data_IF_933654544830
#
_entry.id   IF_933654544830
#
_cell.length_a   1.000
_cell.length_b   1.000
_cell.length_c   1.000
_cell.angle_alpha   90.00
_cell.angle_beta   90.00
_cell.angle_gamma   90.00
#
_symmetry.space_group_name_H-M   'P 1'
#
loop_
_entity.id
_entity.type
_entity.pdbx_description
1 polymer ?
#
# COMPACT_ATOMS: atom_id res chain seq x y z
N UNK A 1 -3.03 6.84 -11.09
CA UNK A 1 -3.53 5.86 -12.65
C UNK A 1 -4.76 5.18 -12.79
N UNK A 2 -4.70 3.98 -11.37
CA UNK A 2 -6.29 3.18 -11.19
C UNK A 2 -7.24 3.93 -10.53
N UNK A 3 -7.25 5.74 -10.44
CA UNK A 3 -8.29 6.19 -10.00
C UNK A 3 -9.63 6.22 -11.23
N UNK A 4 -10.60 5.86 -11.17
CA UNK A 4 -11.79 6.52 -12.27
C UNK A 4 -11.66 7.92 -12.15
N UNK A 5 -11.77 8.55 -13.87
CA UNK A 5 -12.09 10.31 -13.64
C UNK A 5 -13.23 10.66 -13.69
N UNK A 6 -14.06 9.48 -13.43
CA UNK A 6 -15.76 9.49 -13.27
C UNK A 6 -15.97 9.41 -11.48
N UNK A 7 -15.11 9.30 -10.69
CA UNK A 7 -15.67 8.50 -9.18
C UNK A 7 -16.19 9.53 -8.51
N UNK A 8 -16.29 10.62 -8.18
CA UNK A 8 -16.81 11.86 -7.92
C UNK A 8 -18.09 11.85 -8.26
N UNK A 9 -18.79 11.96 -9.36
CA UNK A 9 -19.92 11.56 -9.89
C UNK A 9 -21.20 10.55 -9.59
N UNK A 10 -19.84 9.34 -9.86
CA UNK A 10 -20.48 7.98 -9.47
C UNK A 10 -20.58 7.86 -8.25
N UNK A 11 -19.82 8.45 -7.26
CA UNK A 11 -20.04 8.59 -5.95
C UNK A 11 -21.70 9.15 -5.48
N UNK A 12 -21.71 10.55 -5.80
CA UNK A 12 -23.10 11.21 -5.68
C UNK A 12 -24.19 10.64 -6.23
N UNK A 13 -23.98 10.05 -7.58
CA UNK A 13 -25.49 9.12 -7.96
C UNK A 13 -25.74 8.25 -7.06
N UNK A 14 -24.10 7.13 -6.76
CA UNK A 14 -24.76 5.67 -6.12
C UNK A 14 -25.46 5.72 -4.23
N UNK A 15 -24.68 6.91 -4.16
CA UNK A 15 -25.25 7.14 -2.57
C UNK A 15 -26.21 8.02 -2.44
N UNK A 16 -26.63 8.89 -3.42
CA UNK A 16 -28.37 8.82 -3.69
C UNK A 16 -29.42 8.15 -4.03
N UNK A 17 -28.84 6.90 -4.36
CA UNK A 17 -29.77 5.77 -5.01
C UNK A 17 -30.16 6.32 -6.15
N UNK A 18 -29.49 7.11 -7.24
CA UNK A 18 -29.70 7.26 -8.16
C UNK A 18 -29.11 6.17 -9.57
N UNK A 19 -28.55 5.06 -8.64
CA UNK A 19 -27.60 4.53 -9.69
C UNK A 19 -27.36 2.73 -8.97
N UNK A 20 -27.76 1.47 -9.36
CA UNK A 20 -27.61 0.76 -8.55
C UNK A 20 -26.19 0.10 -8.25
N UNK A 21 -25.33 0.15 -9.48
CA UNK A 21 -23.90 -0.23 -9.99
C UNK A 21 -23.21 1.19 -10.44
N UNK A 22 -22.47 1.60 -9.81
CA UNK A 22 -21.44 2.68 -10.55
C UNK A 22 -20.58 1.95 -12.03
N UNK A 23 -20.31 2.83 -12.95
CA UNK A 23 -19.84 2.57 -13.99
C UNK A 23 -18.83 3.33 -13.57
N UNK A 24 -16.90 3.16 -14.11
CA UNK A 24 -16.35 3.21 -13.94
C UNK A 24 -15.66 4.12 -15.32
N UNK A 25 -15.09 5.35 -15.23
CA UNK A 25 -14.21 5.63 -16.70
C UNK A 25 -12.85 5.93 -16.13
N UNK A 26 -12.22 5.05 -16.63
CA UNK A 26 -10.57 6.06 -16.83
C UNK A 26 -10.01 6.59 -17.89
N UNK A 27 -9.17 7.39 -17.76
CA UNK A 27 -8.28 7.61 -18.68
C UNK A 27 -7.22 6.89 -19.05
N UNK A 28 -6.46 6.62 -20.27
CA UNK A 28 -5.65 6.36 -21.16
C UNK A 28 -4.72 6.01 -20.03
N UNK A 29 -3.93 4.64 -19.64
CA UNK A 29 -2.91 4.20 -19.07
C UNK A 29 -1.84 4.11 -20.20
N UNK A 30 -0.87 4.76 -20.30
CA UNK A 30 0.19 4.42 -21.27
C UNK A 30 1.16 3.72 -20.29
N UNK A 31 1.20 2.93 -20.37
CA UNK A 31 2.35 1.22 -20.50
C UNK A 31 3.47 1.71 -21.05
N UNK A 32 4.68 2.20 -20.67
CA UNK A 32 5.66 2.28 -21.68
C UNK A 32 6.48 0.67 -22.45
N UNK A 33 6.78 0.43 -23.47
CA UNK A 33 7.18 -0.93 -23.83
C UNK A 33 8.64 -1.00 -23.32
N UNK A 34 8.58 -2.17 -22.28
CA UNK A 34 9.75 -2.55 -21.04
C UNK A 34 10.39 -3.43 -21.94
N UNK A 35 12.17 -4.03 -21.59
CA UNK A 35 12.74 -4.77 -22.19
C UNK A 35 13.03 -5.59 -20.60
N UNK A 36 12.63 -6.67 -20.25
CA UNK A 36 12.56 -7.36 -18.79
C UNK A 36 13.70 -8.38 -19.54
N UNK A 37 15.23 -8.43 -18.83
CA UNK A 37 15.85 -9.31 -19.03
C UNK A 37 15.57 -11.15 -18.44
N UNK A 38 16.05 -11.61 -19.38
CA UNK A 38 15.88 -13.22 -19.02
C UNK A 38 17.10 -13.27 -18.08
N UNK A 39 16.90 -14.52 -16.95
CA UNK A 39 17.90 -14.51 -15.99
C UNK A 39 17.93 -16.44 -16.02
N UNK A 40 19.15 -16.99 -16.39
CA UNK A 40 18.83 -18.28 -15.93
C UNK A 40 19.60 -18.79 -14.38
N UNK A 41 18.37 -18.98 -13.68
CA UNK A 41 18.26 -19.18 -12.26
C UNK A 41 19.44 -20.30 -11.87
N UNK A 42 20.33 -19.93 -11.36
CA UNK A 42 21.53 -21.23 -11.06
C UNK A 42 21.71 -21.30 -9.50
N UNK A 43 21.20 -19.68 -8.67
CA UNK A 43 21.57 -19.44 -7.36
C UNK A 43 20.05 -18.90 -6.71
N UNK A 44 19.89 -18.50 -4.98
CA UNK A 44 19.05 -18.42 -4.50
C UNK A 44 18.83 -16.89 -5.28
N UNK A 45 20.02 -16.12 -5.09
CA UNK A 45 19.74 -14.42 -5.55
C UNK A 45 19.35 -14.50 -6.90
N UNK A 46 19.67 -14.97 -7.90
CA UNK A 46 19.32 -15.62 -9.02
C UNK A 46 17.44 -15.47 -8.95
N UNK A 47 17.32 -16.71 -8.82
CA UNK A 47 15.48 -16.52 -8.18
C UNK A 47 14.80 -15.69 -7.66
N UNK A 48 15.42 -14.35 -6.44
CA UNK A 48 14.71 -13.59 -6.19
C UNK A 48 14.71 -12.35 -7.20
N UNK A 49 15.95 -12.20 -8.13
CA UNK A 49 16.02 -11.46 -9.13
C UNK A 49 14.77 -12.05 -9.92
N UNK A 50 14.60 -13.15 -10.80
CA UNK A 50 13.27 -13.47 -11.68
C UNK A 50 12.19 -13.11 -11.36
N UNK A 51 12.00 -13.65 -9.65
CA UNK A 51 11.10 -13.30 -9.53
C UNK A 51 10.69 -11.96 -9.54
N UNK A 52 11.26 -10.57 -9.05
CA UNK A 52 11.33 -9.33 -8.44
C UNK A 52 10.81 -8.87 -10.43
N UNK A 53 11.77 -9.58 -11.19
CA UNK A 53 11.32 -9.19 -12.53
C UNK A 53 10.01 -9.66 -12.89
N UNK A 54 9.53 -10.90 -13.01
CA UNK A 54 8.24 -11.46 -13.13
C UNK A 54 6.97 -10.93 -12.53
N UNK A 55 7.25 -9.99 -11.46
CA UNK A 55 6.42 -9.58 -10.36
C UNK A 55 6.38 -7.73 -11.13
N UNK A 56 7.43 -7.24 -11.64
CA UNK A 56 7.46 -5.91 -12.26
C UNK A 56 6.72 -5.96 -13.65
N UNK A 57 6.64 -6.98 -14.47
CA UNK A 57 6.31 -7.44 -15.66
C UNK A 57 4.88 -7.79 -15.67
N UNK A 58 4.56 -7.90 -14.37
CA UNK A 58 3.08 -8.38 -14.10
C UNK A 58 2.44 -7.22 -13.51
N UNK A 59 2.73 -6.64 -12.99
CA UNK A 59 2.45 -5.31 -12.56
C UNK A 59 2.59 -4.23 -14.06
N UNK A 60 3.03 -4.15 -14.48
CA UNK A 60 2.54 -3.84 -16.38
C UNK A 60 1.97 -3.98 -17.24
N UNK A 61 1.35 -5.98 -17.07
CA UNK A 61 0.45 -6.09 -17.53
C UNK A 61 -0.85 -5.70 -16.98
N UNK A 62 -1.05 -5.99 -15.42
CA UNK A 62 -2.34 -5.53 -14.73
C UNK A 62 -2.50 -3.86 -15.52
N UNK A 63 -1.75 -2.84 -15.51
CA UNK A 63 -1.93 -1.85 -15.92
C UNK A 63 -2.97 -1.45 -17.36
N UNK A 64 -2.19 -2.87 -18.40
CA UNK A 64 -2.98 -2.94 -19.71
C UNK A 64 -4.47 -3.30 -19.71
N UNK A 65 -4.40 -3.85 -18.12
CA UNK A 65 -5.73 -4.95 -17.96
C UNK A 65 -7.01 -3.84 -17.68
N UNK A 66 -6.49 -2.32 -17.27
CA UNK A 66 -8.05 -1.37 -16.61
C UNK A 66 -8.88 -1.62 -17.92
N UNK A 67 -9.91 -1.95 -16.94
CA UNK A 67 -11.16 -2.15 -17.81
C UNK A 67 -11.54 -3.57 -18.45
N UNK A 68 -10.86 -4.46 -18.51
CA UNK A 68 -10.82 -6.07 -18.53
C UNK A 68 -10.88 -6.57 -17.15
N UNK A 69 -12.05 -6.38 -16.59
CA UNK A 69 -12.55 -6.79 -15.59
C UNK A 69 -12.02 -8.31 -14.57
N UNK A 70 -12.44 -9.10 -15.56
CA UNK A 70 -12.07 -10.15 -15.19
C UNK A 70 -10.93 -10.81 -15.54
N UNK A 71 -9.96 -10.27 -16.41
CA UNK A 71 -8.43 -10.20 -16.57
C UNK A 71 -7.79 -9.54 -15.24
N UNK A 72 -8.25 -8.28 -15.30
CA UNK A 72 -7.65 -7.51 -14.36
C UNK A 72 -7.98 -7.97 -12.68
N UNK A 73 -9.02 -8.58 -12.57
CA UNK A 73 -8.80 -9.24 -11.14
C UNK A 73 -8.34 -10.68 -10.83
N UNK A 74 -8.67 -11.44 -12.16
CA UNK A 74 -7.31 -12.89 -12.01
C UNK A 74 -6.07 -12.09 -11.90
N UNK A 75 -5.44 -11.48 -12.64
CA UNK A 75 -4.27 -11.48 -12.74
C UNK A 75 -3.71 -10.47 -11.13
N UNK A 76 -4.72 -9.43 -10.51
CA UNK A 76 -4.95 -8.79 -10.06
C UNK A 76 -4.30 -9.69 -8.27
N UNK A 77 -5.37 -11.06 -7.95
CA UNK A 77 -4.80 -12.34 -7.18
C UNK A 77 -3.88 -13.02 -6.86
N UNK A 78 -3.50 -12.99 -8.57
CA UNK A 78 -2.03 -13.23 -8.81
C UNK A 78 -0.98 -12.98 -8.38
N UNK A 79 -1.13 -11.14 -8.47
CA UNK A 79 -0.21 -10.51 -8.39
C UNK A 79 0.16 -10.18 -6.43
N UNK A 80 -1.31 -10.10 -6.14
CA UNK A 80 -1.53 -10.30 -4.63
C UNK A 80 -2.60 -11.04 -4.05
N UNK A 81 -1.91 -12.24 -3.75
CA UNK A 81 -2.31 -13.46 -3.62
C UNK A 81 -2.73 -12.85 -1.77
N UNK A 82 -4.49 -13.21 -1.67
CA UNK A 82 -5.39 -13.20 -0.60
C UNK A 82 -5.23 -14.54 0.10
N UNK A 83 -4.60 -13.91 1.72
CA UNK A 83 -4.64 -15.32 2.47
C UNK A 83 -5.78 -15.05 3.55
N UNK A 84 -6.28 -15.85 4.56
CA UNK A 84 -7.41 -14.96 5.48
C UNK A 84 -6.38 -15.04 6.50
N UNK A 85 -7.36 -13.73 7.11
CA UNK A 85 -6.18 -13.06 8.22
C UNK A 85 -7.81 -12.81 9.11
N UNK A 86 -7.45 -13.21 10.24
CA UNK A 86 -8.66 -12.90 11.42
C UNK A 86 -9.25 -11.68 11.80
N UNK A 87 -10.67 -11.07 11.30
CA UNK A 87 -11.03 -10.01 11.01
C UNK A 87 -11.50 -9.59 12.59
N UNK A 88 -11.27 -8.83 13.38
CA UNK A 88 -11.51 -8.39 14.92
C UNK A 88 -12.82 -7.13 14.88
N UNK A 89 -13.44 -7.69 15.41
CA UNK A 89 -14.61 -6.81 15.47
C UNK A 89 -14.35 -5.12 15.01
N UNK A 90 -15.04 -4.59 14.47
CA UNK A 90 -15.43 -2.93 14.30
C UNK A 90 -15.21 -2.50 16.10
N UNK A 91 -14.03 -1.34 15.39
CA UNK A 91 -13.65 -1.27 16.57
C UNK A 91 -14.37 0.99 16.89
N UNK A 92 -14.68 1.24 17.91
CA UNK A 92 -15.26 2.89 17.96
C UNK A 92 -14.46 3.37 17.27
N UNK A 93 -14.82 4.83 16.46
CA UNK A 93 -13.81 5.85 15.82
C UNK A 93 -14.05 6.76 17.45
N UNK A 94 -13.12 7.17 17.76
CA UNK A 94 -13.12 7.90 18.73
C UNK A 94 -13.15 9.81 17.43
N UNK A 95 -14.13 10.40 17.60
CA UNK A 95 -14.42 12.18 16.88
C UNK A 95 -13.48 12.69 17.75
N UNK A 96 -12.05 12.94 16.69
CA UNK A 96 -10.56 13.71 17.16
C UNK A 96 -10.91 14.91 16.26
N UNK A 97 -10.83 16.16 16.82
CA UNK A 97 -10.38 17.45 15.53
C UNK A 97 -9.35 17.57 15.13
N UNK A 98 -9.89 17.57 13.85
CA UNK A 98 -8.62 17.84 12.56
C UNK A 98 -8.03 19.04 12.50
N UNK A 99 -7.33 18.92 12.88
CA UNK A 99 -6.45 20.32 13.50
C UNK A 99 -5.16 21.09 12.90
N UNK A 100 -4.26 19.77 12.13
CA UNK A 100 -3.46 19.92 11.21
C UNK A 100 -3.74 20.07 9.60
N UNK A 101 -3.15 20.74 8.85
CA UNK A 101 -3.11 21.66 7.95
C UNK A 101 -1.84 20.72 7.23
N UNK A 102 -1.90 20.70 5.55
CA UNK A 102 -0.79 20.61 4.84
C UNK A 102 0.86 20.83 4.96
N UNK A 103 0.80 22.24 5.17
CA UNK A 103 1.93 23.48 5.79
C UNK A 103 2.71 22.79 6.45
N UNK A 104 1.96 22.33 7.71
CA UNK A 104 2.24 21.50 8.94
C UNK A 104 3.27 20.50 8.88
N UNK A 105 2.30 19.92 8.27
CA UNK A 105 2.99 18.38 7.87
C UNK A 105 4.02 17.97 6.67
N UNK A 106 4.24 19.13 5.46
CA UNK A 106 5.45 19.01 5.33
C UNK A 106 6.42 19.42 5.91
N UNK A 107 6.31 20.43 7.16
CA UNK A 107 7.58 21.00 7.72
C UNK A 107 7.97 19.67 8.85
N UNK A 108 7.27 18.66 9.30
CA UNK A 108 7.34 17.60 10.24
C UNK A 108 7.75 16.64 9.27
N UNK A 109 7.46 16.70 7.79
CA UNK A 109 8.20 15.34 7.14
C UNK A 109 9.79 16.05 6.47
N UNK A 110 9.59 17.46 6.38
CA UNK A 110 11.61 17.72 6.14
C UNK A 110 11.82 17.80 7.19
N UNK A 111 11.61 17.77 8.63
CA UNK A 111 12.25 17.95 10.08
C UNK A 111 12.74 16.59 10.40
N UNK A 112 11.54 15.19 9.75
CA UNK A 112 12.02 13.99 10.13
C UNK A 112 12.99 13.45 9.14
N UNK A 113 13.34 13.91 7.90
CA UNK A 113 14.30 13.23 7.11
C UNK A 113 15.55 13.78 7.03
N UNK A 114 15.19 15.34 7.72
CA UNK A 114 17.06 15.61 8.57
C UNK A 114 16.86 15.26 9.52
N UNK A 115 16.41 14.36 10.65
CA UNK A 115 16.89 13.73 11.81
C UNK A 115 17.42 12.91 11.29
N UNK A 116 16.49 11.63 9.83
CA UNK A 116 16.90 10.40 9.80
C UNK A 116 18.52 10.79 8.88
N UNK A 117 19.02 11.98 8.25
CA UNK A 117 20.37 12.21 7.65
C UNK A 117 19.84 11.54 6.53
N UNK A 118 18.50 12.07 6.06
CA UNK A 118 18.20 11.74 4.61
C UNK A 118 18.18 13.20 3.27
N UNK A 119 18.86 13.04 2.31
CA UNK A 119 19.14 14.07 2.06
C UNK A 119 18.37 13.34 0.43
N UNK A 120 18.19 14.73 -0.50
CA UNK A 120 17.85 14.75 -1.86
C UNK A 120 15.90 14.40 -2.08
N UNK A 121 15.28 14.46 -0.74
CA UNK A 121 13.96 13.87 -0.92
C UNK A 121 13.54 15.65 -1.48
N UNK A 122 12.13 15.64 -1.77
CA UNK A 122 11.42 16.53 -2.21
C UNK A 122 10.26 16.67 -1.62
N UNK A 123 9.63 17.36 -0.65
CA UNK A 123 8.06 17.35 -0.14
C UNK A 123 7.43 18.63 -0.73
N UNK A 124 6.35 17.74 -1.08
CA UNK A 124 5.63 19.17 -1.94
C UNK A 124 4.38 19.04 -1.69
N UNK A 125 3.68 20.04 -2.04
CA UNK A 125 1.81 20.20 -2.19
C UNK A 125 1.57 18.87 -3.86
N UNK A 126 0.47 18.45 -3.50
CA UNK A 126 -0.42 17.96 -4.51
C UNK A 126 -1.87 18.35 -4.69
N UNK A 127 -2.38 18.69 -5.79
CA UNK A 127 -3.93 18.88 -6.07
C UNK A 127 -5.01 17.95 -6.34
N UNK A 128 -4.15 17.39 -7.24
CA UNK A 128 -4.83 16.25 -8.18
C UNK A 128 -4.43 14.23 -7.63
N UNK A 129 -4.31 13.82 -6.15
CA UNK A 129 -3.97 12.90 -5.62
C UNK A 129 -5.49 11.59 -4.89
N UNK A 130 -5.82 10.90 -5.23
CA UNK A 130 -6.29 10.07 -4.70
C UNK A 130 -6.29 9.50 -3.21
N UNK A 131 -4.81 9.68 -2.95
CA UNK A 131 -4.56 9.48 -1.16
C UNK A 131 -4.14 11.00 -0.63
N UNK A 132 -4.44 10.82 0.62
CA UNK A 132 -4.02 12.05 1.50
C UNK A 132 -2.61 12.56 1.26
N UNK A 133 -1.90 11.42 1.15
CA UNK A 133 -0.03 11.34 0.67
C UNK A 133 0.57 10.50 0.05
N UNK A 134 1.46 10.61 -0.49
CA UNK A 134 2.29 9.41 -0.99
C UNK A 134 3.76 9.42 -1.04
N UNK A 135 4.61 8.44 -1.26
CA UNK A 135 5.97 8.42 -1.72
C UNK A 135 6.13 7.90 -3.11
N UNK A 136 7.01 8.81 -3.38
CA UNK A 136 7.77 8.15 -4.81
C UNK A 136 9.05 7.73 -4.76
N UNK A 137 9.64 7.03 -4.32
CA UNK A 137 11.14 6.94 -3.86
C UNK A 137 11.79 7.18 -5.59
N UNK A 138 11.64 6.49 -6.72
CA UNK A 138 12.30 7.00 -7.81
C UNK A 138 12.38 8.44 -7.74
N UNK A 139 11.22 9.37 -7.69
CA UNK A 139 12.08 10.42 -7.85
C UNK A 139 12.07 11.07 -7.18
N UNK A 140 12.73 10.68 -5.62
CA UNK A 140 12.29 10.95 -4.31
C UNK A 140 11.46 12.43 -4.33
N UNK A 141 10.54 12.02 -3.97
CA UNK A 141 9.17 12.71 -4.05
C UNK A 141 8.07 12.48 -2.39
N UNK A 142 7.95 13.20 -1.81
CA UNK A 142 6.64 13.32 -1.14
C UNK A 142 5.75 14.34 -1.61
N UNK A 143 4.69 13.52 -1.91
CA UNK A 143 2.83 14.85 -2.34
C UNK A 143 2.27 14.70 -1.08
N UNK A 144 1.54 15.77 -0.41
CA UNK A 144 0.91 15.94 0.34
C UNK A 144 -0.42 16.67 0.04
N UNK A 145 -1.41 16.20 -0.07
CA UNK A 145 -2.66 16.65 -0.69
C UNK A 145 -2.99 17.86 -0.14
N UNK A 146 -3.28 19.20 -0.64
CA UNK A 146 -3.45 20.40 -0.24
C UNK A 146 -4.32 20.66 0.76
N UNK A 147 -5.68 19.99 0.76
CA UNK A 147 -6.61 20.22 1.32
C UNK A 147 -6.70 19.25 2.55
N UNK A 148 -5.37 18.33 2.74
CA UNK A 148 -5.31 17.20 3.96
C UNK A 148 -5.90 17.92 5.18
N UNK A 149 -6.79 17.80 5.67
CA UNK A 149 -6.92 17.81 7.71
C UNK A 149 -6.29 16.19 8.27
N UNK A 150 -5.44 16.43 9.64
CA UNK A 150 -5.61 15.69 9.88
C UNK A 150 -5.31 15.81 11.16
N UNK A 151 -5.44 14.50 12.55
CA UNK A 151 -5.24 14.53 13.74
C UNK A 151 -3.90 14.76 14.58
N UNK A 152 -2.85 15.61 15.47
CA UNK A 152 -1.90 15.39 16.20
C UNK A 152 -0.88 14.01 15.81
N UNK A 153 -2.16 13.12 16.56
CA UNK A 153 -1.98 11.61 16.73
C UNK A 153 -1.96 10.81 15.17
N UNK A 154 -2.53 11.28 14.46
CA UNK A 154 -2.25 10.81 12.73
C UNK A 154 -0.93 11.37 12.27
N UNK A 155 -0.69 12.48 12.75
CA UNK A 155 0.87 13.37 12.39
C UNK A 155 1.81 12.23 12.56
N UNK A 156 1.88 12.53 13.91
CA UNK A 156 3.14 11.21 14.74
C UNK A 156 3.24 9.89 13.47
N UNK A 157 1.58 9.14 13.88
CA UNK A 157 1.86 7.80 12.51
C UNK A 157 2.13 7.81 11.39
N UNK A 158 1.36 8.92 10.49
CA UNK A 158 1.71 9.03 9.34
C UNK A 158 3.22 9.06 9.16
N UNK A 159 4.24 10.03 10.19
CA UNK A 159 5.53 10.42 9.71
C UNK A 159 6.29 9.48 9.50
N UNK A 160 6.27 8.22 11.07
CA UNK A 160 6.65 6.84 10.89
C UNK A 160 6.24 6.20 9.70
N UNK A 161 4.94 6.55 9.18
CA UNK A 161 4.75 5.28 7.91
C UNK A 161 5.58 5.90 7.04
N UNK A 162 5.68 6.85 6.56
CA UNK A 162 5.93 7.50 5.73
C UNK A 162 7.33 7.51 5.27
N UNK A 163 8.14 8.14 6.52
CA UNK A 163 9.29 8.24 6.24
C UNK A 163 10.48 7.32 7.21
N UNK A 164 9.37 7.11 8.43
CA UNK A 164 10.27 5.96 9.24
C UNK A 164 10.71 4.41 8.57
N UNK A 165 9.34 4.18 7.81
CA UNK A 165 9.49 3.14 6.73
C UNK A 165 9.63 3.22 5.72
N UNK A 166 8.71 4.03 4.62
CA UNK A 166 9.41 3.76 3.12
C UNK A 166 10.65 4.67 2.58
N UNK A 167 10.76 5.88 3.08
CA UNK A 167 11.83 6.50 2.71
C UNK A 167 12.97 5.94 3.45
N UNK A 168 13.42 5.12 4.78
CA UNK A 168 14.08 4.81 5.45
C UNK A 168 14.83 3.67 4.72
N UNK A 169 13.43 2.69 4.36
CA UNK A 169 13.75 1.56 3.83
C UNK A 169 14.18 1.74 2.40
N UNK A 170 13.96 2.43 1.58
CA UNK A 170 14.79 2.99 0.09
C UNK A 170 16.09 3.16 0.18
N UNK A 171 16.39 4.47 1.27
CA UNK A 171 17.44 5.14 1.21
C UNK A 171 18.97 3.54 2.15
N UNK A 172 18.27 3.11 3.43
CA UNK A 172 19.32 2.31 3.37
C UNK A 172 19.09 0.85 2.30
N UNK A 173 18.42 0.37 1.91
CA UNK A 173 18.32 -0.37 0.55
C UNK A 173 19.45 0.05 -0.53
N UNK A 174 19.11 1.04 -0.54
CA UNK A 174 20.41 2.15 -1.66
C UNK A 174 22.00 2.08 -1.13
N UNK A 175 22.25 1.60 0.33
CA UNK A 175 23.05 1.45 1.05
C UNK A 175 23.45 0.47 1.11
N UNK A 176 22.50 -0.91 0.82
CA UNK A 176 23.30 -2.09 0.54
C UNK A 176 24.02 -2.39 -0.97
N UNK A 177 24.82 -3.51 -0.96
CA UNK A 177 25.94 -3.88 -1.86
C UNK A 177 25.53 -4.33 -2.97
N UNK A 178 24.41 -5.36 -2.27
CA UNK A 178 23.01 -5.89 -3.30
C UNK A 178 22.15 -5.13 -4.06
N UNK A 179 22.09 -5.07 -5.58
CA UNK A 179 21.31 -4.24 -5.89
C UNK A 179 19.84 -4.43 -5.85
N UNK A 180 19.71 -5.39 -5.92
CA UNK A 180 17.83 -5.76 -5.45
C UNK A 180 17.03 -5.56 -4.56
N UNK A 181 17.98 -5.24 -3.37
CA UNK A 181 18.07 -4.71 -2.20
C UNK A 181 17.09 -3.23 -2.17
N UNK A 182 17.92 -2.21 -2.80
CA UNK A 182 17.80 -0.88 -3.67
C UNK A 182 16.05 -0.98 -3.93
N UNK A 183 15.84 -1.87 -4.40
CA UNK A 183 14.15 -2.05 -5.02
C UNK A 183 13.11 -2.99 -4.50
N UNK A 184 13.87 -3.75 -3.36
CA UNK A 184 12.89 -4.46 -2.77
C UNK A 184 12.77 -6.27 -3.74
N UNK A 185 12.69 -6.95 -2.48
CA UNK A 185 12.28 -8.40 -3.63
C UNK A 185 11.10 -8.28 -3.38
N UNK A 186 10.53 -9.38 -4.35
CA UNK A 186 8.95 -10.01 -4.50
C UNK A 186 8.46 -9.94 -3.19
N UNK A 187 8.50 -10.71 -2.55
CA UNK A 187 7.85 -10.96 -1.17
C UNK A 187 8.25 -9.86 -0.47
N UNK A 188 9.38 -9.00 -0.24
CA UNK A 188 9.08 -8.10 1.10
C UNK A 188 8.75 -6.54 -0.01
N UNK A 189 8.45 -6.44 -0.86
CA UNK A 189 6.94 -5.66 -1.48
C UNK A 189 5.45 -5.78 -1.51
N UNK A 190 5.44 -7.04 -0.95
CA UNK A 190 3.90 -7.56 -0.56
C UNK A 190 3.93 -7.62 1.59
N UNK A 191 5.02 -7.37 1.96
CA UNK A 191 5.11 -7.09 3.58
C UNK A 191 5.27 -5.59 3.57
N UNK A 192 5.36 -4.82 2.30
CA UNK A 192 6.09 -3.30 3.04
C UNK A 192 5.19 -2.59 3.31
N UNK A 193 4.11 -2.63 3.07
CA UNK A 193 2.90 -2.18 3.96
C UNK A 193 2.41 -2.19 5.25
N UNK A 194 2.66 -3.50 5.21
CA UNK A 194 2.48 -4.36 6.79
C UNK A 194 3.47 -3.76 7.46
N UNK A 195 4.91 -3.78 7.11
CA UNK A 195 5.83 -2.75 7.96
C UNK A 195 5.21 -1.88 8.41
N UNK A 196 4.82 -0.50 7.73
CA UNK A 196 4.62 0.75 7.76
C UNK A 196 3.15 0.91 8.93
N UNK A 197 2.48 -0.72 8.79
CA UNK A 197 0.97 -0.29 9.78
C UNK A 197 1.62 -0.73 11.08
N UNK A 198 2.36 -1.89 11.44
CA UNK A 198 2.84 -2.23 12.31
C UNK A 198 3.72 -0.97 13.18
N UNK A 199 4.52 -0.47 12.49
CA UNK A 199 5.20 0.61 12.88
C UNK A 199 4.70 1.92 13.33
N UNK A 200 3.44 2.00 12.36
CA UNK A 200 1.97 3.20 12.90
C UNK A 200 1.57 2.58 14.01
N UNK A 201 0.93 1.80 13.94
CA UNK A 201 0.15 0.87 14.83
C UNK A 201 0.53 -0.40 15.22
N UNK A 202 1.05 -0.51 16.66
CA UNK A 202 1.56 -2.14 16.86
C UNK A 202 0.49 -3.67 17.65
N UNK A 203 -0.45 -2.68 17.78
CA UNK A 203 -2.00 -2.88 18.57
C UNK A 203 -2.38 -3.53 17.36
N UNK A 204 -2.22 -2.86 15.72
CA UNK A 204 -3.27 -2.96 14.76
C UNK A 204 -4.02 -1.95 14.90
N UNK A 205 -4.58 -2.12 13.60
CA UNK A 205 -5.79 -1.00 13.20
C UNK A 205 -6.99 -1.38 12.19
N UNK A 206 -8.23 -0.69 13.03
CA UNK A 206 -9.78 -1.36 12.36
C UNK A 206 -9.39 -1.88 10.75
N UNK A 207 -9.38 -0.36 10.32
CA UNK A 207 -8.90 -0.24 9.04
C UNK A 207 -8.13 -0.87 7.77
N UNK A 208 -7.27 -1.78 8.62
CA UNK A 208 -6.26 -2.62 8.00
C UNK A 208 -7.71 -4.22 7.79
N UNK A 209 -8.09 -4.30 8.71
CA UNK A 209 -8.66 -5.44 8.84
C UNK A 209 -10.48 -5.10 7.78
N UNK A 210 -10.58 -3.80 7.86
CA UNK A 210 -12.13 -3.36 6.83
C UNK A 210 -11.36 -3.70 5.61
N UNK A 211 -10.33 -3.06 5.42
CA UNK A 211 -9.89 -3.15 3.97
C UNK A 211 -9.65 -4.79 3.45
N UNK A 212 -9.00 -5.53 4.04
CA UNK A 212 -9.20 -7.14 4.27
C UNK A 212 -10.41 -7.50 3.66
N UNK A 213 -11.43 -7.34 4.62
CA UNK A 213 -13.05 -7.93 5.03
C UNK A 213 -13.30 -7.24 3.03
N UNK A 214 -13.24 -5.81 2.37
CA UNK A 214 -13.47 -5.24 1.41
C UNK A 214 -13.05 -6.24 0.05
N UNK A 215 -12.35 -6.77 0.42
CA UNK A 215 -11.30 -7.54 -0.90
C UNK A 215 -11.76 -8.97 -0.79
N UNK A 216 -12.48 -9.60 0.23
CA UNK A 216 -12.82 -10.96 0.10
C UNK A 216 -13.78 -10.68 -0.18
N UNK A 217 -14.54 -9.63 0.01
CA UNK A 217 -16.53 -9.54 -0.54
C UNK A 217 -16.45 -9.17 -1.57
N UNK A 218 -15.37 -8.22 -2.44
CA UNK A 218 -15.74 -7.57 -3.63
C UNK A 218 -15.08 -8.88 -4.84
N UNK A 219 -14.33 -9.90 -4.73
CA UNK A 219 -13.90 -11.31 -5.25
C UNK A 219 -15.18 -12.06 -6.09
N UNK A 220 -16.39 -11.72 -4.82
CA UNK A 220 -17.56 -12.77 -5.11
C UNK A 220 -18.47 -11.62 -5.38
N UNK A 221 -18.71 -10.79 -5.27
CA UNK A 221 -19.65 -9.60 -5.22
C UNK A 221 -19.79 -8.42 -6.48
N UNK A 222 -20.46 -7.82 -6.39
CA UNK A 222 -20.87 -6.23 -6.98
C UNK A 222 -20.48 -5.70 -5.92
N UNK A 223 -20.42 -4.22 -6.96
CA UNK A 223 -19.96 -2.99 -5.83
C UNK A 223 -20.82 -2.84 -4.79
N UNK A 224 -22.36 -2.95 -4.98
CA UNK A 224 -23.34 -2.78 -4.54
C UNK A 224 -23.18 -3.87 -2.79
N UNK A 225 -23.43 -5.17 -3.17
CA UNK A 225 -23.19 -6.02 -2.61
C UNK A 225 -22.11 -5.66 -1.47
N UNK A 226 -20.58 -5.69 -2.04
CA UNK A 226 -19.55 -5.46 -1.23
C UNK A 226 -19.71 -3.74 -0.12
N UNK A 227 -20.55 -2.91 -0.61
CA UNK A 227 -20.64 -1.69 -0.02
C UNK A 227 -21.36 -1.96 0.95
N UNK A 228 -22.48 -2.92 1.18
CA UNK A 228 -23.34 -3.18 1.62
C UNK A 228 -22.86 -4.10 3.09
N UNK A 229 -22.11 -5.00 2.66
CA UNK A 229 -21.71 -5.75 3.58
C UNK A 229 -20.31 -4.77 4.24
N UNK A 230 -19.87 -3.88 4.03
CA UNK A 230 -19.31 -3.60 4.49
C UNK A 230 -19.84 -1.95 5.86
N UNK A 231 -20.86 -1.59 5.26
CA UNK A 231 -22.10 -1.52 6.11
C UNK A 231 -22.95 -2.04 7.13
N UNK A 232 -23.25 -3.06 7.13
CA UNK A 232 -23.20 -4.19 7.74
C UNK A 232 -22.05 -4.45 8.89
N UNK A 233 -20.37 -4.78 8.64
CA UNK A 233 -19.76 -4.58 9.18
C UNK A 233 -19.06 -3.67 10.14
N UNK A 234 -20.19 -2.68 9.85
CA UNK A 234 -20.20 -1.09 10.66
C UNK A 234 -19.16 -0.20 10.05
N UNK A 235 -18.73 -0.13 8.89
CA UNK A 235 -18.42 0.85 8.49
C UNK A 235 -19.61 1.97 7.70
N UNK A 236 -18.94 3.32 8.07
CA UNK A 236 -20.02 4.51 7.69
C UNK A 236 -20.56 4.23 6.38
N UNK A 237 -21.33 4.57 5.57
CA UNK A 237 -21.79 4.92 4.04
C UNK A 237 -20.97 5.37 3.11
N UNK A 238 -19.91 6.42 3.72
CA UNK A 238 -18.67 7.24 3.25
C UNK A 238 -17.52 6.36 3.45
N UNK A 239 -17.39 6.04 3.95
CA UNK A 239 -16.14 4.46 4.75
C UNK A 239 -16.15 3.73 3.56
N UNK A 240 -17.73 3.01 3.71
CA UNK A 240 -17.23 1.77 2.86
C UNK A 240 -17.62 2.01 1.52
N UNK A 241 -18.29 3.00 0.87
CA UNK A 241 -17.67 3.90 -0.27
C UNK A 241 -15.98 3.59 -0.27
N UNK A 242 -15.92 4.25 0.43
CA UNK A 242 -14.36 4.49 -0.21
C UNK A 242 -13.13 3.28 0.07
N UNK A 243 -13.39 2.19 0.71
CA UNK A 243 -13.11 1.14 0.66
C UNK A 243 -13.84 -0.01 -0.42
N UNK A 244 -14.68 0.07 -0.92
CA UNK A 244 -15.25 -0.54 -1.91
C UNK A 244 -14.87 0.25 -3.17
N UNK A 245 -14.73 1.45 -3.80
CA UNK A 245 -14.03 1.83 -4.44
C UNK A 245 -12.39 1.42 -4.18
N UNK A 246 -11.85 1.37 -3.43
CA UNK A 246 -10.73 1.06 -3.80
C UNK A 246 -9.87 -0.69 -3.79
N UNK A 247 -11.02 -1.50 -3.46
CA UNK A 247 -10.75 -2.92 -3.74
C UNK A 247 -11.34 -3.11 -5.70
N UNK A 248 -12.60 -2.15 -6.03
CA UNK A 248 -13.08 -2.43 -7.50
C UNK A 248 -12.21 -1.55 -8.12
N UNK A 249 -10.98 -0.63 -7.67
CA UNK A 249 -10.40 0.04 -9.06
C UNK A 249 -9.85 -0.78 -9.99
N UNK A 250 -9.72 -0.59 -11.49
CA UNK A 250 -9.02 -1.17 -12.04
C UNK A 250 -10.70 -1.66 -13.02
N UNK A 251 -11.73 -1.74 -12.10
CA UNK A 251 -12.64 -2.70 -13.07
C UNK A 251 -13.95 -1.47 -13.44
N UNK A 252 -13.93 -1.45 -14.76
CA UNK A 252 -15.26 -0.52 -15.55
C UNK A 252 -16.89 -0.76 -14.68
N UNK A 253 -17.19 -1.98 -14.53
CA UNK A 253 -18.77 -2.42 -14.28
C UNK A 253 -18.70 -2.96 -12.97
N UNK A 254 -19.38 -2.17 -11.84
CA UNK A 254 -19.83 -2.00 -10.84
C UNK A 254 -20.20 -3.35 -10.16
N UNK A 255 -21.35 -4.45 -11.53
CA UNK A 255 -21.70 -5.52 -11.21
C UNK A 255 -20.53 -6.07 -11.45
N UNK A 256 -19.51 -6.45 -11.95
CA UNK A 256 -18.49 -7.41 -12.45
C UNK A 256 -18.31 -7.88 -10.97
N UNK A 257 -17.94 -9.25 -10.60
CA UNK A 257 -17.19 -9.65 -9.77
C UNK A 257 -15.69 -9.99 -10.08
N UNK A 258 -14.92 -9.68 -8.54
CA UNK A 258 -13.74 -9.44 -8.89
C UNK A 258 -13.22 -8.40 -7.84
N UNK A 259 -11.83 -8.10 -7.90
CA UNK A 259 -11.02 -6.68 -7.11
C UNK A 259 -9.84 -6.93 -7.39
N UNK A 260 -9.37 -5.82 -7.12
CA UNK A 260 -7.96 -5.21 -7.11
C UNK A 260 -7.31 -5.71 -5.70
N UNK A 261 -6.87 -6.72 -5.60
CA UNK A 261 -6.36 -7.76 -4.10
C UNK A 261 -5.43 -6.69 -3.21
N UNK A 262 -4.84 -6.11 -4.35
CA UNK A 262 -3.52 -5.31 -3.10
C UNK A 262 -3.36 -4.51 -1.76
N UNK A 263 -5.10 -4.29 -1.49
CA UNK A 263 -5.37 -3.75 -0.23
C UNK A 263 -5.80 -4.92 0.80
N UNK A 264 -5.59 -6.18 0.62
CA UNK A 264 -5.44 -7.18 1.00
C UNK A 264 -3.89 -7.80 2.11
N UNK A 265 -2.83 -6.90 1.45
CA UNK A 265 -1.26 -6.96 1.25
C UNK A 265 -1.32 -6.05 3.03
N UNK A 266 -2.39 -4.91 3.46
CA UNK A 266 -1.93 -4.35 4.82
C UNK A 266 -2.32 -4.88 6.40
N UNK A 267 -3.50 -5.72 5.96
CA UNK A 267 -3.67 -7.03 7.11
C UNK A 267 -2.93 -7.85 7.04
N UNK A 268 -2.34 -8.84 6.28
CA UNK A 268 -1.74 -9.93 5.88
C UNK A 268 -0.32 -9.58 5.95
N UNK A 269 -0.04 -8.22 5.64
CA UNK A 269 1.67 -8.23 6.17
C UNK A 269 1.76 -7.74 7.49
N UNK A 270 0.99 -7.09 8.06
CA UNK A 270 0.40 -6.65 9.32
C UNK A 270 1.09 -7.73 10.46
N UNK A 271 0.09 -8.88 10.05
CA UNK A 271 0.31 -10.02 10.69
C UNK A 271 1.66 -10.61 10.52
N UNK A 272 2.08 -11.22 9.48
CA UNK A 272 3.82 -11.52 9.22
C UNK A 272 4.22 -10.79 10.11
N UNK A 273 4.48 -9.60 9.82
CA UNK A 273 5.64 -8.63 10.97
C UNK A 273 5.00 -8.64 12.09
N UNK A 274 4.21 -8.59 12.64
CA UNK A 274 3.83 -9.04 14.19
C UNK A 274 4.20 -10.32 14.59
N UNK A 275 3.87 -11.61 13.53
CA UNK A 275 4.43 -12.40 14.04
C UNK A 275 5.70 -12.67 14.16
N UNK A 276 6.47 -12.20 13.28
CA UNK A 276 7.82 -12.28 13.39
C UNK A 276 8.11 -11.38 14.25
N UNK A 277 7.82 -9.83 14.89
CA UNK A 277 8.68 -9.74 16.10
C UNK A 277 8.42 -10.65 17.78
N UNK A 278 7.00 -10.64 17.67
CA UNK A 278 6.42 -11.32 18.60
C UNK A 278 7.84 -13.19 19.26
N UNK A 279 7.83 -13.76 17.73
CA UNK A 279 8.75 -14.65 17.68
C UNK A 279 10.02 -14.23 17.69
N UNK A 280 10.89 -12.59 18.07
CA UNK A 280 11.86 -12.74 18.41
C UNK A 280 12.63 -11.99 17.30
N UNK A 281 12.17 -11.63 16.25
CA UNK A 281 12.42 -10.83 15.46
C UNK A 281 12.65 -9.76 15.47
N UNK A 282 13.67 -8.92 14.36
CA UNK A 282 14.05 -7.91 14.82
C UNK A 282 13.98 -6.48 14.06
N UNK A 283 13.35 -5.33 14.56
CA UNK A 283 12.81 -4.29 13.48
C UNK A 283 13.40 -3.98 12.67
N UNK A 284 15.04 -3.57 13.01
CA UNK A 284 15.77 -2.87 12.60
C UNK A 284 16.34 -3.82 11.41
N UNK A 285 16.63 -5.38 11.45
CA UNK A 285 16.70 -5.60 10.00
C UNK A 285 15.43 -6.21 9.30
N UNK A 286 14.05 -5.38 9.16
CA UNK A 286 13.27 -4.83 8.11
C UNK A 286 13.44 -3.85 7.90
N UNK A 287 13.72 -2.94 8.83
CA UNK A 287 14.16 -1.60 8.01
C UNK A 287 15.21 -0.91 7.01
N UNK A 288 16.34 -2.48 7.05
CA UNK A 288 17.12 -2.30 6.68
C UNK A 288 16.98 -2.15 4.88
N UNK A 289 16.14 -3.07 4.51
CA UNK A 289 16.11 -2.91 3.03
C UNK A 289 14.53 -3.23 2.87
N UNK A 290 13.53 -3.49 1.72
CA UNK A 290 12.46 -3.53 1.28
C UNK A 290 12.47 -5.41 1.35
N UNK A 291 12.35 -5.90 2.23
CA UNK A 291 12.84 -7.58 2.18
C UNK A 291 11.65 -8.41 3.04
N UNK A 292 11.30 -9.53 3.13
CA UNK A 292 10.67 -9.97 3.76
C UNK A 292 11.01 -11.01 4.83
N UNK A 293 10.53 -10.78 6.30
CA UNK A 293 10.69 -11.76 7.39
C UNK A 293 12.09 -12.86 7.10
N UNK A 294 11.37 -14.05 6.44
CA UNK A 294 11.92 -15.28 6.12
C UNK A 294 13.55 -15.07 4.88
N UNK A 295 13.48 -13.93 4.42
CA UNK A 295 14.61 -13.69 3.48
C UNK A 295 15.81 -13.32 4.35
N UNK A 296 15.67 -12.49 5.49
CA UNK A 296 16.35 -11.78 6.09
C UNK A 296 17.77 -12.55 6.34
N UNK A 297 17.73 -13.98 6.91
CA UNK A 297 18.60 -14.87 7.70
C UNK A 297 19.54 -14.60 6.40
N UNK A 298 19.19 -14.88 4.77
CA UNK A 298 19.86 -15.32 3.74
C UNK A 298 20.72 -13.95 3.39
N UNK A 299 20.18 -12.65 3.46
CA UNK A 299 20.36 -11.72 3.13
C UNK A 299 21.58 -10.83 4.25
N UNK A 300 21.14 -11.20 5.27
CA UNK A 300 22.64 -11.07 6.45
C UNK A 300 23.65 -11.95 6.21
N UNK A 301 23.41 -13.60 5.87
CA UNK A 301 24.50 -13.93 5.07
C UNK A 301 25.51 -13.65 4.29
N UNK A 302 24.85 -13.36 3.17
CA UNK A 302 25.07 -12.25 2.18
C UNK A 302 25.45 -11.20 2.13
N UNK A 303 25.82 -10.36 3.65
CA UNK A 303 26.22 -9.03 4.10
C UNK A 303 25.77 -7.89 3.74
N UNK A 304 24.28 -8.05 3.84
CA UNK A 304 23.25 -6.79 4.22
C UNK A 304 23.81 -6.39 5.75
N UNK A 305 23.61 -5.10 5.25
CA UNK A 305 24.06 -4.22 6.25
C UNK A 305 22.90 -4.45 7.34
N UNK A 306 22.66 -4.46 8.84
CA UNK A 306 21.53 -3.95 9.58
C UNK A 306 21.77 -2.26 10.46
N UNK A 307 21.17 -1.81 9.50
CA UNK A 307 21.16 -0.26 10.51
C UNK A 307 20.33 -0.12 11.62
N UNK A 308 20.73 1.04 12.47
CA UNK A 308 19.96 0.69 13.96
C UNK A 308 18.42 1.84 13.35
N UNK A 309 17.43 1.48 14.74
CA UNK A 309 16.16 1.96 14.36
C UNK A 309 16.57 3.70 14.55
N UNK A 310 15.71 4.24 12.89
CA UNK A 310 16.03 5.95 13.01
C UNK A 310 15.24 5.89 14.42
N UNK A 311 15.87 7.23 15.04
CA UNK A 311 15.53 8.32 16.18
C UNK A 311 13.54 8.88 15.87
N UNK A 312 13.19 8.75 14.88
CA UNK A 312 11.33 8.75 14.84
C UNK A 312 10.63 7.61 15.28
N UNK A 313 11.21 7.11 15.27
CA UNK A 313 10.24 5.05 15.71
C UNK A 313 10.49 4.71 16.80
#
# INVERSE_FOLDING_TARGET
MLHPANAAEQREKFLSGAIEEPIFAYGACVVPAMNFPEITVGTELEALYRDRIGQTRGLALLLRLVGHDSEFSALGQVLFPVTEVENPPPFSKEKEELSIGAEEIMRTFQEALVACGIEGWEVKLERHCSSRMFVNQWEKKIAVRADVRITPKELSALTRHEIGVHVVRYAHGCMQREPLLHVGTSRGRLVEEGVACFVEHPDGHPRLYERHFAVQMALGHSFRETWQALCEYGCSPEDAWVHTLRVKRGLTDGASHGAFTRDALYAQGFEIVRAYISGGGRLDSLLSAPVHPEEIPFFVEAGMEVFPIPPLL
#
